data_IF_065161334071
#
_entry.id   IF_065161334071
#
_cell.length_a   1.000
_cell.length_b   1.000
_cell.length_c   1.000
_cell.angle_alpha   90.00
_cell.angle_beta   90.00
_cell.angle_gamma   90.00
#
_symmetry.space_group_name_H-M   'P 1'
#
loop_
_entity.id
_entity.type
_entity.pdbx_description
1 polymer ?
#
# COMPACT_ATOMS: atom_id res chain seq x y z
N UNK A 1 -52.49 -7.85 2.28
CA UNK A 1 -50.90 -8.71 1.93
C UNK A 1 -50.21 -8.01 1.10
N UNK A 2 -50.04 -7.62 0.28
CA UNK A 2 -49.15 -6.90 -0.93
C UNK A 2 -48.31 -5.94 -0.24
N UNK A 3 -48.64 -5.30 1.08
CA UNK A 3 -48.02 -4.20 1.13
C UNK A 3 -47.09 -4.70 1.88
N UNK A 4 -46.97 -5.90 2.68
CA UNK A 4 -45.81 -6.76 3.37
C UNK A 4 -44.47 -6.98 2.42
N UNK A 5 -45.13 -7.78 0.86
CA UNK A 5 -44.10 -8.19 0.16
C UNK A 5 -43.18 -6.75 -0.16
N UNK A 6 -44.04 -5.60 -0.34
CA UNK A 6 -43.15 -4.74 -1.33
C UNK A 6 -42.20 -3.87 -0.22
N UNK A 7 -42.72 -4.49 1.51
CA UNK A 7 -41.53 -3.82 2.49
C UNK A 7 -40.25 -4.87 2.82
N UNK A 8 -40.52 -6.00 2.01
CA UNK A 8 -39.43 -6.99 2.39
C UNK A 8 -38.82 -6.72 0.92
N UNK A 9 -39.26 -6.45 0.52
CA UNK A 9 -38.28 -6.13 -0.98
C UNK A 9 -37.50 -5.36 -1.08
N UNK A 10 -38.25 -3.71 -0.40
CA UNK A 10 -37.36 -2.45 -0.01
C UNK A 10 -36.14 -2.83 1.09
N UNK A 11 -36.55 -3.56 1.90
CA UNK A 11 -35.45 -3.89 2.51
C UNK A 11 -34.26 -4.25 2.43
N UNK A 12 -34.94 -5.53 1.69
CA UNK A 12 -33.52 -6.23 0.78
C UNK A 12 -32.86 -5.72 0.13
N UNK A 13 -33.25 -4.39 -0.54
CA UNK A 13 -32.57 -3.90 -1.32
C UNK A 13 -31.65 -2.23 -0.69
N UNK A 14 -32.41 -2.37 0.40
CA UNK A 14 -31.20 -0.99 1.63
C UNK A 14 -30.04 -2.19 2.18
N UNK A 15 -30.53 -3.22 2.44
CA UNK A 15 -29.53 -4.15 3.22
C UNK A 15 -28.03 -4.17 2.12
N UNK A 16 -28.55 -4.63 0.25
CA UNK A 16 -27.70 -4.92 -0.18
C UNK A 16 -26.78 -3.65 -0.65
N UNK A 17 -27.05 -1.86 -0.38
CA UNK A 17 -26.31 -0.96 -0.57
C UNK A 17 -25.88 -1.07 0.30
N UNK A 18 -26.15 -1.11 1.66
CA UNK A 18 -25.07 -0.89 2.65
C UNK A 18 -23.71 -1.58 3.17
N UNK A 19 -23.90 -2.99 2.04
CA UNK A 19 -23.23 -4.09 2.61
C UNK A 19 -22.09 -3.42 1.50
N UNK A 20 -22.61 -3.28 -0.16
CA UNK A 20 -21.45 -3.08 -1.19
C UNK A 20 -20.88 -1.59 -0.38
N UNK A 21 -20.92 -0.61 0.59
CA UNK A 21 -20.37 0.77 0.90
C UNK A 21 -18.98 -0.11 1.82
N UNK A 22 -19.55 -0.99 2.48
CA UNK A 22 -18.26 -1.27 3.35
C UNK A 22 -17.26 -2.07 2.68
N UNK A 23 -17.34 -2.37 2.07
CA UNK A 23 -16.46 -3.44 0.61
C UNK A 23 -15.53 -1.88 0.20
N UNK A 24 -16.17 -1.23 -0.16
CA UNK A 24 -15.70 -0.06 -0.97
C UNK A 24 -14.55 0.78 0.09
N UNK A 25 -14.78 1.16 1.39
CA UNK A 25 -14.31 1.99 2.25
C UNK A 25 -13.37 1.12 2.84
N UNK A 26 -13.06 -0.56 2.98
CA UNK A 26 -11.68 -0.80 2.88
C UNK A 26 -11.40 -1.00 2.26
N UNK A 27 -11.19 -0.56 0.65
CA UNK A 27 -10.18 -0.63 -0.27
C UNK A 27 -9.24 0.00 -0.45
N UNK A 28 -10.71 1.61 -0.08
CA UNK A 28 -10.49 3.19 -0.36
C UNK A 28 -8.96 3.20 1.10
N UNK A 29 -9.21 2.87 2.53
CA UNK A 29 -8.15 2.86 3.61
C UNK A 29 -6.88 1.78 3.19
N UNK A 30 -7.16 0.61 2.49
CA UNK A 30 -5.72 0.03 2.15
C UNK A 30 -5.15 0.50 1.07
N UNK A 31 -5.56 1.60 0.47
CA UNK A 31 -4.80 2.26 -0.83
C UNK A 31 -3.69 2.87 -0.09
N UNK A 32 -4.77 4.12 0.83
CA UNK A 32 -4.04 5.10 1.32
C UNK A 32 -2.91 4.72 2.57
N UNK A 33 -2.40 3.74 3.18
CA UNK A 33 -1.84 3.09 3.66
C UNK A 33 -0.27 2.93 3.15
N UNK A 34 -0.34 2.82 1.66
CA UNK A 34 1.02 2.88 1.15
C UNK A 34 1.77 3.99 0.85
N UNK A 35 3.12 4.32 1.73
CA UNK A 35 3.64 5.38 1.77
C UNK A 35 4.08 5.51 0.85
N UNK A 36 4.62 6.93 0.38
CA UNK A 36 4.51 6.84 -1.35
C UNK A 36 5.95 7.16 -1.37
N UNK A 37 6.45 6.04 -2.25
CA UNK A 37 8.33 5.47 -2.79
C UNK A 37 8.88 6.81 -2.77
N UNK A 38 9.44 7.14 -0.99
CA UNK A 38 10.39 8.88 -1.10
C UNK A 38 11.81 8.55 -2.25
N UNK A 39 11.63 9.87 -3.26
CA UNK A 39 13.01 9.60 -4.26
C UNK A 39 14.18 10.36 -3.15
N UNK A 40 14.66 9.76 -2.87
CA UNK A 40 16.78 10.45 -2.63
C UNK A 40 17.28 11.09 -3.57
N UNK A 41 18.05 11.92 -3.66
CA UNK A 41 18.89 12.83 -4.25
C UNK A 41 20.07 12.59 -3.46
N UNK A 42 21.10 11.48 -4.63
CA UNK A 42 22.33 11.54 -4.15
C UNK A 42 23.68 11.82 -4.43
N UNK A 43 24.18 12.58 -3.83
CA UNK A 43 25.20 13.43 -4.51
C UNK A 43 26.28 12.65 -4.93
N UNK A 44 27.42 13.08 -6.32
CA UNK A 44 28.39 12.57 -6.32
C UNK A 44 29.11 12.26 -5.11
N UNK A 45 29.84 10.78 -5.24
CA UNK A 45 30.79 10.86 -4.23
C UNK A 45 31.74 9.64 -5.47
N UNK A 46 32.92 9.68 -4.57
CA UNK A 46 33.90 8.36 -4.07
C UNK A 46 33.13 7.05 -3.95
N UNK A 47 33.48 6.06 -5.07
CA UNK A 47 33.46 4.75 -4.50
C UNK A 47 34.22 3.72 -4.90
N UNK A 48 34.77 3.24 -3.97
CA UNK A 48 35.88 1.78 -4.42
C UNK A 48 35.06 0.86 -4.85
N UNK A 49 35.98 0.41 -5.87
CA UNK A 49 35.88 -0.29 -7.37
C UNK A 49 36.22 -1.92 -7.21
N UNK A 50 35.82 -3.00 -6.37
CA UNK A 50 36.38 -3.90 -6.20
C UNK A 50 36.81 -4.50 -7.61
N UNK A 51 36.34 -4.47 -8.60
CA UNK A 51 37.06 -5.43 -9.92
C UNK A 51 38.07 -4.52 -10.57
N UNK A 52 38.21 -3.05 -10.34
CA UNK A 52 39.36 -2.37 -11.04
C UNK A 52 40.27 -1.87 -9.64
N UNK A 53 40.08 -2.33 -8.58
CA UNK A 53 41.05 -2.26 -7.65
C UNK A 53 41.46 -0.67 -7.26
N UNK A 54 40.23 0.37 -7.59
CA UNK A 54 40.26 1.89 -7.64
C UNK A 54 39.38 2.70 -6.94
N UNK A 55 39.14 3.81 -6.46
CA UNK A 55 38.18 4.76 -6.67
C UNK A 55 37.51 5.23 -7.62
N UNK A 56 36.36 5.08 -7.87
CA UNK A 56 35.73 5.69 -9.04
C UNK A 56 34.90 6.51 -8.47
N UNK A 57 34.55 7.98 -9.55
CA UNK A 57 33.69 8.98 -9.11
C UNK A 57 32.42 8.47 -9.72
N UNK A 58 31.59 8.46 -8.86
CA UNK A 58 29.95 7.94 -9.48
C UNK A 58 28.85 9.18 -9.34
N UNK A 59 28.54 9.65 -10.28
CA UNK A 59 27.91 10.43 -10.22
C UNK A 59 26.76 10.81 -9.71
N UNK A 60 25.99 11.73 -9.61
CA UNK A 60 24.88 12.21 -8.55
C UNK A 60 23.51 11.60 -8.87
N UNK A 61 22.52 10.79 -8.32
CA UNK A 61 21.77 10.47 -9.48
C UNK A 61 20.66 10.05 -7.97
N UNK A 62 18.92 9.51 -8.20
CA UNK A 62 18.44 9.45 -7.96
C UNK A 62 18.10 7.89 -6.92
N UNK A 63 17.95 7.78 -6.05
CA UNK A 63 17.62 6.57 -5.53
C UNK A 63 15.85 6.42 -4.95
N UNK A 64 15.08 5.28 -5.86
CA UNK A 64 14.43 5.13 -5.05
C UNK A 64 13.86 4.43 -3.74
N UNK A 65 13.64 4.65 -2.77
CA UNK A 65 14.25 4.45 -1.33
C UNK A 65 12.90 3.62 -1.04
N UNK A 66 12.57 2.34 -1.13
CA UNK A 66 11.29 1.23 -0.85
C UNK A 66 10.80 1.32 0.53
N UNK A 67 9.51 1.64 0.21
CA UNK A 67 8.37 1.90 1.74
C UNK A 67 9.10 0.99 3.20
N UNK A 68 9.17 1.91 4.23
CA UNK A 68 9.32 0.44 4.89
C UNK A 68 8.53 -0.54 5.28
N UNK A 69 9.13 -1.60 4.78
CA UNK A 69 8.28 -2.90 4.93
C UNK A 69 7.96 -3.18 6.58
N UNK A 70 7.18 -3.25 6.93
CA UNK A 70 6.44 -3.81 8.62
C UNK A 70 6.91 -4.93 8.72
N UNK A 71 7.62 -5.26 9.29
CA UNK A 71 7.85 -7.44 9.14
C UNK A 71 7.36 -7.53 10.39
N UNK A 72 5.74 -7.71 10.43
CA UNK A 72 5.07 -8.21 11.17
C UNK A 72 5.14 -9.59 11.54
N UNK A 73 6.53 -9.75 12.35
CA UNK A 73 6.41 -11.26 13.23
C UNK A 73 5.55 -12.08 14.04
N UNK A 74 4.24 -12.72 13.31
CA UNK A 74 3.40 -13.48 13.46
C UNK A 74 4.10 -14.04 14.65
N UNK A 75 3.81 -14.26 15.75
CA UNK A 75 4.11 -15.09 16.51
C UNK A 75 3.08 -16.12 16.54
N UNK A 76 2.95 -17.84 15.68
CA UNK A 76 2.89 -18.79 15.63
C UNK A 76 2.33 -19.06 17.06
N UNK A 77 1.62 -19.14 18.00
CA UNK A 77 0.89 -19.63 19.05
C UNK A 77 0.26 -20.97 18.92
N UNK A 78 1.17 -22.30 19.21
CA UNK A 78 0.81 -23.45 19.30
C UNK A 78 -0.22 -23.88 20.17
#
# INVERSE_FOLDING_TARGET
MKKLISFSVFLLLLLMLALGQRAQAQRIRAAERVEPAMRVWIPGHWKWNVRWKRYIWVPGHTLRKPAPVRVVRVRRVR
#
